data_IF_826981428619
#
_entry.id   IF_826981428619
#
_cell.length_a   1.000
_cell.length_b   1.000
_cell.length_c   1.000
_cell.angle_alpha   90.00
_cell.angle_beta   90.00
_cell.angle_gamma   90.00
#
_symmetry.space_group_name_H-M   'P 1'
#
loop_
_entity.id
_entity.type
_entity.pdbx_description
1 polymer ?
#
# COMPACT_ATOMS: atom_id res chain seq x y z
N UNK A 1 -2.75 -20.63 9.36
CA UNK A 1 -3.91 -20.74 7.74
C UNK A 1 -4.93 -19.73 7.84
N UNK A 2 -5.53 -19.97 8.94
CA UNK A 2 -6.80 -19.35 9.29
C UNK A 2 -6.93 -17.48 8.87
N UNK A 3 -5.87 -16.90 9.49
CA UNK A 3 -5.72 -15.77 9.06
C UNK A 3 -5.66 -15.10 7.29
N UNK A 4 -4.90 -16.17 6.62
CA UNK A 4 -4.74 -15.71 5.56
C UNK A 4 -5.82 -15.67 4.76
N UNK A 5 -6.85 -16.70 4.72
CA UNK A 5 -8.19 -17.12 4.51
C UNK A 5 -9.18 -16.27 4.91
N UNK A 6 -9.00 -15.75 6.25
CA UNK A 6 -9.55 -14.32 6.53
C UNK A 6 -9.43 -13.27 5.32
N UNK A 7 -8.09 -12.65 5.96
CA UNK A 7 -7.91 -11.74 4.86
C UNK A 7 -8.36 -12.02 3.61
N UNK A 8 -8.11 -13.28 2.55
CA UNK A 8 -8.65 -13.24 1.31
C UNK A 8 -10.20 -12.87 1.31
N UNK A 9 -11.04 -13.79 2.21
CA UNK A 9 -12.07 -13.54 2.00
C UNK A 9 -12.78 -12.12 2.14
N UNK A 10 -12.31 -11.73 3.00
CA UNK A 10 -12.94 -10.11 3.31
C UNK A 10 -12.53 -9.40 1.94
N UNK A 11 -11.34 -9.79 1.81
CA UNK A 11 -10.95 -8.27 0.37
C UNK A 11 -11.86 -8.95 -0.59
N UNK A 12 -12.09 -10.62 -1.13
CA UNK A 12 -12.78 -11.41 -2.11
C UNK A 12 -14.28 -10.48 -1.67
N UNK A 13 -14.74 -10.21 -0.85
CA UNK A 13 -16.29 -9.51 -0.91
C UNK A 13 -16.32 -8.37 -0.97
N UNK A 14 -15.13 -7.34 -0.54
CA UNK A 14 -15.16 -6.03 -0.30
C UNK A 14 -15.03 -5.53 -2.07
N UNK A 15 -14.28 -6.39 -2.88
CA UNK A 15 -14.07 -6.41 -4.17
C UNK A 15 -15.37 -6.53 -4.85
N UNK A 16 -15.94 -7.68 -4.51
CA UNK A 16 -17.55 -8.12 -5.16
C UNK A 16 -18.49 -6.99 -4.72
N UNK A 17 -18.94 -6.60 -3.62
CA UNK A 17 -19.11 -5.48 -3.05
C UNK A 17 -19.02 -4.02 -3.81
N UNK A 18 -18.02 -3.78 -4.51
CA UNK A 18 -17.30 -2.48 -4.63
C UNK A 18 -17.30 -1.63 -3.71
N UNK A 19 -17.31 -1.55 -2.52
CA UNK A 19 -16.58 -0.78 -1.07
C UNK A 19 -15.71 -0.24 -1.12
N UNK A 20 -14.78 -1.00 -1.77
CA UNK A 20 -13.29 -0.38 -1.67
C UNK A 20 -12.90 1.02 -1.89
N UNK A 21 -14.30 1.66 -2.53
CA UNK A 21 -14.20 3.31 -2.62
C UNK A 21 -15.07 3.21 -1.70
N UNK A 22 -15.27 3.85 -0.50
CA UNK A 22 -16.40 4.44 0.25
C UNK A 22 -16.62 5.78 -0.34
N UNK A 23 -18.13 5.81 -0.06
CA UNK A 23 -18.98 7.30 -0.10
C UNK A 23 -17.82 8.35 0.41
N UNK A 24 -17.73 9.62 -0.33
CA UNK A 24 -17.19 11.01 0.41
C UNK A 24 -17.70 10.84 1.48
N UNK A 25 -18.99 10.78 2.15
CA UNK A 25 -19.75 11.14 3.31
C UNK A 25 -18.96 10.37 4.58
N UNK A 26 -19.10 9.08 4.11
CA UNK A 26 -18.38 8.27 4.98
C UNK A 26 -16.85 8.19 5.28
N UNK A 27 -16.07 8.94 4.22
CA UNK A 27 -14.77 9.19 4.21
C UNK A 27 -14.91 10.71 5.44
N UNK A 28 -15.37 11.29 4.77
CA UNK A 28 -15.33 12.82 5.50
C UNK A 28 -15.82 12.64 7.09
N UNK A 29 -16.56 11.29 7.54
CA UNK A 29 -16.65 11.44 9.23
C UNK A 29 -15.85 10.54 9.47
N UNK A 30 -15.10 9.44 8.84
CA UNK A 30 -13.95 8.55 9.37
C UNK A 30 -12.71 9.67 9.48
N UNK A 31 -12.34 10.52 8.77
CA UNK A 31 -11.52 11.64 9.00
C UNK A 31 -11.56 12.04 10.18
N UNK A 32 -12.81 12.76 10.45
CA UNK A 32 -12.74 13.65 11.85
C UNK A 32 -13.23 12.51 12.95
N UNK A 33 -12.71 11.36 12.83
CA UNK A 33 -12.76 10.66 14.35
C UNK A 33 -11.63 10.02 14.56
N UNK A 34 -11.05 10.29 13.66
CA UNK A 34 -9.06 9.59 13.79
C UNK A 34 -8.75 10.51 15.45
N UNK A 35 -8.13 9.59 16.08
CA UNK A 35 -7.23 9.98 16.93
C UNK A 35 -5.78 10.11 16.42
N UNK A 36 -4.99 11.13 17.07
CA UNK A 36 -3.12 10.99 16.77
C UNK A 36 -3.00 10.03 16.60
N UNK A 37 -3.28 8.87 17.70
CA UNK A 37 -2.39 7.50 17.76
C UNK A 37 -2.85 6.61 16.33
N UNK A 38 -4.36 6.49 15.88
CA UNK A 38 -4.74 6.35 14.80
C UNK A 38 -3.54 6.48 13.71
N UNK A 39 -3.67 7.79 13.72
CA UNK A 39 -2.51 8.15 12.27
C UNK A 39 -1.21 7.85 12.43
N UNK A 40 -0.78 8.38 13.55
CA UNK A 40 0.66 7.80 13.92
C UNK A 40 0.98 6.41 13.63
N UNK A 41 -0.02 5.24 14.29
CA UNK A 41 -0.03 4.05 13.60
C UNK A 41 -0.05 3.60 12.06
N UNK A 42 -1.28 4.32 11.62
CA UNK A 42 -1.47 4.30 10.06
C UNK A 42 -0.14 4.78 9.44
N UNK A 43 0.51 6.08 9.43
CA UNK A 43 1.60 6.34 9.17
C UNK A 43 2.50 5.61 9.18
N UNK A 44 2.85 4.82 10.50
CA UNK A 44 4.32 4.03 10.32
C UNK A 44 3.95 2.55 9.43
N UNK A 45 2.53 1.90 8.99
CA UNK A 45 2.36 1.07 8.35
C UNK A 45 2.46 1.24 7.11
N UNK A 46 1.93 2.72 6.73
CA UNK A 46 1.61 3.06 5.44
C UNK A 46 3.68 3.39 5.49
N UNK A 47 4.87 3.69 5.87
CA UNK A 47 6.17 3.83 5.36
C UNK A 47 6.26 2.56 5.42
N UNK A 48 6.18 1.47 6.51
CA UNK A 48 6.44 0.57 6.25
C UNK A 48 5.95 -0.42 4.92
N UNK A 49 4.83 -0.32 3.64
CA UNK A 49 4.52 -0.63 2.89
C UNK A 49 5.28 -0.07 1.61
N UNK A 50 5.61 1.26 1.94
CA UNK A 50 6.17 2.38 0.79
C UNK A 50 8.08 1.24 1.07
N UNK A 51 8.51 1.23 2.24
CA UNK A 51 9.65 0.17 2.20
C UNK A 51 9.54 -0.76 1.65
N UNK A 52 8.96 -1.69 1.79
CA UNK A 52 8.81 -3.37 1.51
C UNK A 52 8.40 -3.36 0.01
N UNK A 53 7.86 -2.17 -0.98
CA UNK A 53 7.61 -1.93 -2.28
C UNK A 53 8.90 -1.53 -2.85
N UNK A 54 9.23 -0.42 -2.39
CA UNK A 54 11.18 -0.28 -3.04
C UNK A 54 11.51 -1.87 -3.10
N UNK A 55 11.91 -2.44 -1.76
CA UNK A 55 12.95 -3.63 -1.78
C UNK A 55 12.02 -4.63 -2.82
N UNK A 56 10.29 -4.53 -3.08
CA UNK A 56 10.44 -5.42 -3.81
C UNK A 56 10.94 -5.04 -5.04
N UNK A 57 10.62 -3.95 -6.09
CA UNK A 57 11.16 -3.00 -7.07
C UNK A 57 13.15 -3.67 -6.96
N UNK A 58 13.34 -3.66 -6.15
CA UNK A 58 14.85 -3.99 -5.90
C UNK A 58 15.13 -5.53 -6.45
N UNK A 59 14.34 -5.94 -5.84
CA UNK A 59 14.33 -7.61 -5.83
C UNK A 59 13.80 -7.81 -7.34
N UNK A 60 12.41 -7.27 -7.79
CA UNK A 60 11.77 -7.54 -9.08
C UNK A 60 13.25 -6.93 -10.18
N UNK A 61 13.98 -5.68 -10.45
CA UNK A 61 14.52 -5.34 -11.02
C UNK A 61 16.03 -6.08 -11.02
N UNK A 62 16.27 -6.82 -10.05
CA UNK A 62 17.80 -7.43 -9.61
C UNK A 62 19.33 -6.11 -9.31
N UNK A 63 18.71 -4.91 -8.93
CA UNK A 63 19.64 -4.20 -8.34
C UNK A 63 18.91 -3.29 -7.27
N UNK A 64 20.52 -3.68 -6.53
CA UNK A 64 20.47 -2.60 -5.25
C UNK A 64 20.56 -0.97 -5.35
N UNK A 65 20.75 -0.57 -6.41
CA UNK A 65 21.38 0.83 -6.54
C UNK A 65 21.35 0.94 -7.77
N UNK A 66 20.04 2.50 -7.93
CA UNK A 66 19.31 2.55 -9.20
C UNK A 66 19.85 2.41 -10.93
N UNK A 67 19.34 2.44 -11.85
CA UNK A 67 19.97 2.36 -13.08
C UNK A 67 21.08 3.33 -12.90
N UNK A 68 22.40 2.88 -13.37
CA UNK A 68 23.73 3.85 -13.47
C UNK A 68 23.09 4.04 -14.56
N UNK A 69 22.66 5.46 -15.07
CA UNK A 69 23.19 5.99 -16.49
C UNK A 69 21.53 5.12 -17.60
N UNK A 70 21.20 5.18 -17.85
CA UNK A 70 20.94 5.46 -19.50
C UNK A 70 22.14 6.27 -19.76
N UNK A 71 22.98 5.68 -20.37
CA UNK A 71 24.36 6.47 -21.47
C UNK A 71 23.35 6.76 -22.23
N UNK A 72 22.40 7.88 -22.38
CA UNK A 72 21.92 8.29 -23.50
C UNK A 72 22.83 7.62 -25.13
N UNK A 73 22.65 6.86 -25.14
CA UNK A 73 24.01 6.20 -26.69
C UNK A 73 23.57 7.41 -28.05
N UNK A 74 24.37 8.61 -27.40
CA UNK A 74 23.88 9.69 -28.37
C UNK A 74 25.57 8.75 -29.44
N UNK A 75 25.29 8.09 -30.58
CA UNK A 75 25.78 8.20 -32.46
C UNK A 75 25.44 7.59 -32.77
#
# INVERSE_FOLDING_TARGET
MSTFQSYYQNLWRALQSGTLLPSPQAMVQHIRGISTTQLVAGGVVAAECLGFFTVGEILGRFKLIGYRGEVAHHH
#
